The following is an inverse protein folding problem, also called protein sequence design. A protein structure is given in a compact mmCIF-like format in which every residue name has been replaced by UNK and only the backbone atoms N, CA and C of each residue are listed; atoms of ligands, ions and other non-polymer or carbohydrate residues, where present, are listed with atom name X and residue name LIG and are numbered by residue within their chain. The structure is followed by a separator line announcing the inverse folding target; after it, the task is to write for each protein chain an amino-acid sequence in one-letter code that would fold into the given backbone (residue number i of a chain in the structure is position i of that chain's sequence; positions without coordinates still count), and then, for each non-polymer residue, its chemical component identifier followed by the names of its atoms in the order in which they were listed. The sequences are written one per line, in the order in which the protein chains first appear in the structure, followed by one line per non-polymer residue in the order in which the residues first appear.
data_IF_603829052834
#
_entry.id   IF_603829052834
#
_cell.length_a   1.000
_cell.length_b   1.000
_cell.length_c   1.000
_cell.angle_alpha   90.00
_cell.angle_beta   90.00
_cell.angle_gamma   90.00
#
_symmetry.space_group_name_H-M   'P 1'
#
loop_
_entity.id
_entity.type
_entity.pdbx_description
1 polymer ?
#
# COMPACT_ATOMS: atom_id res chain seq x y z
N UNK A 1 -16.79 7.26 -38.67
CA UNK A 1 -18.22 6.36 -38.79
C UNK A 1 -18.55 7.62 -37.99
N UNK A 2 -20.88 8.27 -38.20
CA UNK A 2 -21.14 8.73 -37.09
C UNK A 2 -21.93 8.48 -36.02
N UNK A 3 -21.22 8.32 -35.31
CA UNK A 3 -22.09 7.77 -34.09
C UNK A 3 -23.93 7.72 -34.04
N UNK A 4 -24.28 6.55 -34.01
CA UNK A 4 -25.38 5.88 -33.80
C UNK A 4 -26.67 7.27 -32.94
N UNK A 5 -26.48 7.99 -31.91
CA UNK A 5 -27.34 8.54 -31.61
C UNK A 5 -27.34 10.32 -32.08
N UNK A 6 -26.16 9.97 -32.74
CA UNK A 6 -26.02 11.69 -33.91
C UNK A 6 -26.86 11.67 -34.97
N UNK A 7 -26.70 9.72 -35.90
CA UNK A 7 -28.23 9.84 -37.31
C UNK A 7 -28.68 10.41 -37.27
N UNK A 8 -30.09 10.55 -36.38
CA UNK A 8 -31.39 11.21 -36.49
C UNK A 8 -30.68 12.85 -36.51
N UNK A 9 -30.11 13.47 -35.55
CA UNK A 9 -29.86 15.00 -35.90
C UNK A 9 -29.34 15.20 -36.97
N UNK A 10 -28.00 14.33 -37.23
CA UNK A 10 -27.47 15.02 -38.66
C UNK A 10 -28.63 14.70 -39.83
N UNK A 11 -29.21 13.87 -39.84
CA UNK A 11 -30.80 13.70 -41.09
C UNK A 11 -31.09 15.05 -41.28
N UNK A 12 -31.80 15.89 -39.75
CA UNK A 12 -32.17 16.83 -39.76
C UNK A 12 -31.75 18.34 -40.40
N UNK A 13 -30.04 17.88 -40.08
CA UNK A 13 -29.30 18.78 -40.58
C UNK A 13 -28.74 18.95 -42.03
N UNK A 14 -29.06 18.22 -42.36
CA UNK A 14 -28.52 18.21 -44.36
C UNK A 14 -29.70 18.01 -45.07
N UNK A 15 -30.78 17.83 -44.10
CA UNK A 15 -32.07 17.62 -45.20
C UNK A 15 -32.64 19.01 -46.36
N UNK A 16 -33.15 18.44 -47.07
CA UNK A 16 -33.05 18.99 -48.59
C UNK A 16 -33.96 20.52 -48.38
N UNK A 17 -34.51 20.81 -47.37
CA UNK A 17 -35.46 21.70 -47.29
C UNK A 17 -34.62 22.15 -46.38
N UNK A 18 -34.02 23.48 -46.67
CA UNK A 18 -33.00 24.18 -45.49
C UNK A 18 -34.29 25.15 -44.63
N UNK A 19 -35.70 25.21 -44.47
CA UNK A 19 -36.13 26.18 -43.68
C UNK A 19 -36.87 25.40 -42.45
N UNK A 20 -36.39 23.86 -42.75
CA UNK A 20 -36.48 22.60 -41.77
C UNK A 20 -35.98 22.42 -41.20
N UNK A 21 -34.55 22.72 -41.16
CA UNK A 21 -33.07 22.13 -40.01
C UNK A 21 -33.08 23.59 -38.97
N UNK A 22 -33.07 22.52 -38.01
CA UNK A 22 -33.23 23.08 -36.49
C UNK A 22 -31.97 24.19 -36.17
N UNK A 23 -32.19 25.28 -35.57
CA UNK A 23 -31.40 25.74 -35.59
C UNK A 23 -29.52 25.68 -34.56
N UNK A 24 -29.07 26.21 -33.99
CA UNK A 24 -28.06 25.48 -33.52
C UNK A 24 -28.12 25.23 -32.41
N UNK A 25 -28.98 26.34 -31.42
CA UNK A 25 -29.29 26.08 -30.20
C UNK A 25 -30.90 24.81 -30.03
N UNK A 26 -31.16 24.80 -30.88
CA UNK A 26 -31.96 23.86 -30.68
C UNK A 26 -31.48 22.49 -31.11
N UNK A 27 -30.65 22.55 -32.04
CA UNK A 27 -29.71 20.94 -32.04
C UNK A 27 -29.17 20.32 -30.79
N UNK A 28 -28.34 21.71 -30.37
CA UNK A 28 -27.56 21.37 -29.04
C UNK A 28 -28.94 20.99 -27.52
N UNK A 29 -29.73 21.65 -27.89
CA UNK A 29 -30.91 21.36 -26.56
C UNK A 29 -31.28 20.17 -27.31
N UNK A 30 -31.40 19.22 -28.25
CA UNK A 30 -31.82 18.01 -28.52
C UNK A 30 -30.66 16.87 -28.07
N UNK A 31 -29.77 17.45 -28.33
CA UNK A 31 -28.51 16.74 -28.32
C UNK A 31 -27.88 16.04 -26.70
N UNK A 32 -28.24 16.97 -25.48
CA UNK A 32 -28.33 17.42 -24.21
C UNK A 32 -29.29 16.69 -23.90
N UNK A 33 -30.33 15.99 -24.10
CA UNK A 33 -31.34 15.53 -23.64
C UNK A 33 -31.10 14.22 -22.93
N UNK A 34 -31.67 14.06 -22.24
CA UNK A 34 -31.48 12.48 -21.18
C UNK A 34 -30.89 11.84 -22.33
N UNK A 35 -29.74 10.92 -22.38
CA UNK A 35 -29.44 9.54 -23.57
C UNK A 35 -29.36 10.13 -24.55
N UNK A 36 -28.86 11.58 -24.91
CA UNK A 36 -28.31 12.41 -26.17
C UNK A 36 -27.03 12.39 -26.23
N UNK A 37 -26.87 12.00 -27.13
CA UNK A 37 -24.73 12.47 -27.52
C UNK A 37 -24.13 13.17 -26.59
N UNK A 38 -24.76 14.56 -26.59
CA UNK A 38 -24.29 15.59 -25.33
C UNK A 38 -24.38 15.14 -24.12
N UNK A 39 -25.02 14.43 -23.65
CA UNK A 39 -25.44 14.10 -22.33
C UNK A 39 -24.27 13.10 -21.81
N UNK A 40 -23.36 13.17 -21.55
CA UNK A 40 -22.40 12.59 -20.68
C UNK A 40 -21.10 13.21 -19.54
N UNK A 41 -20.55 12.83 -19.11
CA UNK A 41 -19.35 13.03 -18.21
C UNK A 41 -18.50 14.13 -18.46
N UNK A 42 -18.06 13.60 -19.80
CA UNK A 42 -16.86 14.74 -20.75
C UNK A 42 -17.30 15.93 -20.78
N UNK A 43 -18.47 16.17 -21.32
CA UNK A 43 -19.34 17.55 -21.95
C UNK A 43 -19.87 17.88 -20.35
N UNK A 44 -20.72 17.21 -19.12
CA UNK A 44 -20.82 17.74 -18.00
C UNK A 44 -19.44 18.55 -17.63
N UNK A 45 -18.29 17.73 -17.13
CA UNK A 45 -16.71 18.08 -16.55
C UNK A 45 -16.63 19.58 -17.39
N UNK A 46 -16.64 19.71 -18.88
CA UNK A 46 -16.19 20.36 -19.59
C UNK A 46 -17.17 21.97 -19.26
N UNK A 47 -18.41 21.95 -19.55
CA UNK A 47 -19.43 23.14 -19.31
C UNK A 47 -18.91 23.26 -17.88
N UNK A 48 -18.79 22.35 -16.67
CA UNK A 48 -18.44 22.91 -15.42
C UNK A 48 -17.19 23.96 -15.09
N UNK A 49 -16.11 23.19 -15.95
CA UNK A 49 -14.77 24.13 -16.27
C UNK A 49 -14.59 25.19 -16.44
N UNK A 50 -15.63 25.75 -17.69
CA UNK A 50 -15.80 26.52 -18.13
C UNK A 50 -16.57 27.79 -17.08
N UNK A 51 -17.13 27.20 -16.12
CA UNK A 51 -17.96 28.60 -15.42
C UNK A 51 -17.18 28.20 -13.77
N UNK A 52 -15.94 27.33 -13.67
CA UNK A 52 -15.53 26.99 -12.18
C UNK A 52 -15.36 28.84 -11.61
N UNK A 53 -14.95 29.65 -12.27
CA UNK A 53 -14.72 30.74 -11.43
C UNK A 53 -15.97 31.41 -10.73
N UNK A 54 -16.95 31.03 -11.04
CA UNK A 54 -18.50 31.39 -10.85
C UNK A 54 -19.04 30.64 -10.21
N UNK A 55 -18.55 29.18 -10.06
CA UNK A 55 -18.94 28.32 -8.17
C UNK A 55 -18.68 28.65 -7.40
N UNK A 56 -19.37 28.02 -6.46
CA UNK A 56 -19.52 28.17 -5.10
C UNK A 56 -18.08 27.50 -4.46
N UNK A 57 -17.56 27.78 -3.35
CA UNK A 57 -16.08 27.21 -2.95
C UNK A 57 -16.36 25.69 -2.64
N UNK A 58 -17.80 25.13 -2.00
CA UNK A 58 -18.40 23.65 -1.70
C UNK A 58 -18.63 22.77 -3.15
N UNK A 59 -18.93 23.85 -4.19
CA UNK A 59 -19.40 23.29 -5.28
C UNK A 59 -18.20 22.90 -6.33
N UNK A 60 -17.32 23.44 -6.02
CA UNK A 60 -15.93 23.27 -6.69
C UNK A 60 -14.89 21.95 -5.94
N UNK A 61 -15.17 22.28 -4.30
CA UNK A 61 -14.65 20.95 -3.85
C UNK A 61 -14.97 19.80 -4.13
N UNK A 62 -16.46 19.94 -3.95
CA UNK A 62 -17.59 18.35 -4.37
C UNK A 62 -17.07 18.09 -6.22
N UNK A 63 -16.51 18.60 -7.06
CA UNK A 63 -16.71 18.49 -8.02
C UNK A 63 -15.04 18.15 -8.47
N UNK A 64 -13.99 18.61 -7.94
CA UNK A 64 -12.73 17.93 -7.75
C UNK A 64 -12.31 16.61 -6.81
N UNK A 65 -13.47 16.24 -6.19
CA UNK A 65 -13.65 14.86 -5.46
C UNK A 65 -14.37 14.15 -6.35
N UNK A 66 -15.12 14.34 -7.03
CA UNK A 66 -15.91 13.36 -8.39
C UNK A 66 -14.73 13.26 -9.34
N UNK A 67 -13.96 14.65 -9.98
CA UNK A 67 -13.40 14.35 -11.34
C UNK A 67 -12.92 13.24 -11.36
N UNK A 68 -12.02 12.72 -10.25
CA UNK A 68 -10.99 11.55 -10.70
C UNK A 68 -12.21 9.96 -11.10
N UNK A 69 -13.02 9.97 -10.76
CA UNK A 69 -14.27 8.82 -11.47
C UNK A 69 -14.51 8.54 -12.89
N UNK A 70 -14.34 9.67 -13.77
CA UNK A 70 -14.13 10.32 -14.84
C UNK A 70 -12.93 10.29 -15.93
N UNK A 71 -11.89 11.18 -14.91
CA UNK A 71 -10.52 11.18 -15.62
C UNK A 71 -9.91 10.68 -16.42
N UNK A 72 -10.26 9.24 -16.33
CA UNK A 72 -9.49 7.89 -17.34
C UNK A 72 -10.11 7.91 -18.66
N UNK A 73 -11.56 8.13 -19.05
CA UNK A 73 -12.51 8.42 -19.79
C UNK A 73 -12.19 9.83 -20.58
N UNK A 74 -11.50 10.45 -20.32
CA UNK A 74 -11.79 11.91 -20.80
C UNK A 74 -10.53 11.91 -22.37
N UNK A 75 -10.41 12.58 -23.02
CA UNK A 75 -9.57 13.27 -24.25
C UNK A 75 -8.19 13.47 -23.39
N UNK A 76 -7.05 12.97 -23.99
CA UNK A 76 -5.69 13.25 -23.42
C UNK A 76 -5.46 14.74 -22.94
N UNK A 77 -5.43 15.52 -24.41
CA UNK A 77 -5.34 17.14 -24.45
C UNK A 77 -6.16 17.67 -23.52
N UNK A 78 -7.02 17.49 -23.54
CA UNK A 78 -8.22 18.16 -22.37
C UNK A 78 -7.80 17.90 -21.18
N UNK A 79 -7.42 16.54 -20.49
CA UNK A 79 -6.59 16.67 -19.20
C UNK A 79 -5.52 17.85 -19.49
N UNK A 80 -4.77 17.76 -20.17
CA UNK A 80 -3.46 18.47 -20.17
C UNK A 80 -3.89 19.81 -20.24
N UNK A 81 -4.75 20.34 -21.15
CA UNK A 81 -4.61 21.96 -21.32
C UNK A 81 -5.80 22.54 -20.96
N UNK A 82 -7.13 21.39 -20.15
CA UNK A 82 -7.93 22.22 -19.74
C UNK A 82 -7.69 21.65 -18.06
N UNK A 83 -7.64 20.04 -17.93
CA UNK A 83 -8.18 20.15 -16.63
C UNK A 83 -6.82 20.32 -15.43
N UNK A 84 -5.31 20.18 -15.89
CA UNK A 84 -4.00 20.52 -15.04
C UNK A 84 -4.34 21.76 -14.67
N UNK A 85 -4.80 23.14 -15.77
CA UNK A 85 -4.04 24.34 -15.51
C UNK A 85 -5.20 24.42 -13.97
N UNK A 86 -6.24 24.18 -14.28
CA UNK A 86 -7.84 24.11 -13.31
C UNK A 86 -6.79 23.75 -11.99
N UNK A 87 -6.97 22.17 -11.57
CA UNK A 87 -6.07 21.50 -11.00
C UNK A 87 -5.18 22.81 -9.87
N UNK A 88 -4.26 22.88 -10.76
CA UNK A 88 -2.98 23.64 -10.24
C UNK A 88 -2.99 25.24 -9.65
N UNK A 89 -4.32 25.73 -10.34
CA UNK A 89 -4.78 27.39 -9.72
C UNK A 89 -5.67 26.52 -8.73
N UNK A 90 -6.20 25.57 -8.38
CA UNK A 90 -7.18 25.44 -7.10
C UNK A 90 -6.12 24.74 -5.97
N UNK A 91 -4.89 24.37 -6.41
CA UNK A 91 -3.97 23.80 -5.39
C UNK A 91 -3.72 25.25 -4.83
N UNK A 92 -3.13 26.41 -5.81
CA UNK A 92 -2.57 27.68 -5.23
C UNK A 92 -3.36 28.72 -4.89
N UNK A 93 -4.43 29.15 -5.14
CA UNK A 93 -5.35 29.47 -4.93
C UNK A 93 -6.27 29.58 -4.02
N UNK A 94 -6.85 28.26 -4.28
CA UNK A 94 -7.66 27.78 -3.45
C UNK A 94 -8.05 26.79 -2.30
N UNK A 95 -9.23 26.58 -1.85
CA UNK A 95 -8.75 25.57 -0.50
C UNK A 95 -8.92 24.22 -0.59
N UNK A 96 -8.48 23.76 -1.88
CA UNK A 96 -8.70 22.52 -2.75
C UNK A 96 -7.91 21.33 -1.86
N UNK A 97 -7.25 21.88 -0.95
CA UNK A 97 -6.46 20.57 -0.02
C UNK A 97 -5.49 19.54 -1.04
N UNK A 98 -5.83 18.49 -0.18
CA UNK A 98 -5.50 17.28 -0.76
C UNK A 98 -6.64 16.26 -1.36
N UNK A 99 -7.59 16.80 -2.00
CA UNK A 99 -8.84 16.34 -2.33
C UNK A 99 -8.38 16.31 -4.30
N UNK A 100 -7.47 16.92 -4.27
CA UNK A 100 -6.81 17.19 -5.61
C UNK A 100 -5.76 15.95 -6.01
N UNK A 101 -5.21 15.73 -5.10
CA UNK A 101 -3.86 14.89 -4.93
C UNK A 101 -4.50 13.55 -6.30
N UNK A 102 -5.34 13.15 -6.28
CA UNK A 102 -5.95 12.20 -6.89
C UNK A 102 -5.93 12.00 -8.84
N UNK A 103 -6.91 13.44 -9.10
CA UNK A 103 -6.92 13.82 -10.07
C UNK A 103 -5.35 14.27 -10.75
N UNK A 104 -4.64 15.08 -10.06
CA UNK A 104 -3.49 15.67 -10.26
C UNK A 104 -2.81 14.18 -10.83
N UNK A 105 -2.70 13.68 -10.01
CA UNK A 105 -1.85 12.13 -10.42
C UNK A 105 -2.26 11.63 -11.60
N UNK A 106 -3.03 11.54 -11.43
CA UNK A 106 -4.18 10.84 -13.01
C UNK A 106 -3.95 11.78 -14.16
N UNK A 107 -3.94 12.83 -14.18
CA UNK A 107 -3.65 13.87 -15.14
C UNK A 107 -2.11 13.77 -15.75
N UNK A 108 -1.37 13.89 -14.34
CA UNK A 108 0.30 13.59 -14.01
C UNK A 108 0.84 12.56 -15.54
N UNK A 109 -0.17 11.10 -15.72
CA UNK A 109 0.20 10.19 -16.36
C UNK A 109 0.17 10.57 -17.91
N UNK A 110 -0.34 11.79 -18.09
CA UNK A 110 -0.31 12.57 -19.43
C UNK A 110 0.91 12.90 -19.79
N UNK A 111 1.60 13.07 -18.42
CA UNK A 111 2.92 14.54 -19.12
C UNK A 111 4.08 13.44 -19.01
N UNK A 112 5.09 14.03 -20.23
CA UNK A 112 6.02 13.57 -20.20
C UNK A 112 6.93 13.92 -19.00
N UNK A 113 8.56 13.26 -18.63
CA UNK A 113 9.26 13.63 -17.50
C UNK A 113 9.26 14.89 -17.19
N UNK A 114 9.65 15.79 -18.28
CA UNK A 114 10.13 16.98 -18.07
C UNK A 114 8.68 17.88 -17.68
N UNK A 115 7.94 17.43 -18.22
CA UNK A 115 6.38 18.71 -17.46
C UNK A 115 6.04 18.26 -16.57
N UNK A 116 6.79 16.58 -16.51
CA UNK A 116 5.92 16.68 -14.87
C UNK A 116 6.55 16.83 -13.67
N UNK A 117 8.05 17.12 -14.22
CA UNK A 117 9.42 17.96 -13.19
C UNK A 117 8.74 19.53 -13.12
N UNK A 118 8.32 20.02 -14.39
CA UNK A 118 8.19 21.60 -13.99
C UNK A 118 6.71 21.91 -13.49
N UNK A 119 5.74 20.87 -13.86
CA UNK A 119 4.50 21.54 -13.54
C UNK A 119 3.82 20.44 -12.29
N UNK A 120 4.05 19.47 -11.95
CA UNK A 120 3.73 18.67 -10.53
C UNK A 120 4.35 18.71 -9.65
N UNK A 121 6.00 18.58 -9.81
CA UNK A 121 7.17 18.52 -8.57
C UNK A 121 6.94 19.84 -7.59
N UNK A 122 7.03 20.76 -8.20
CA UNK A 122 6.49 21.99 -7.25
C UNK A 122 5.74 21.91 -6.61
N UNK A 123 4.30 21.37 -6.91
CA UNK A 123 3.14 21.46 -6.50
C UNK A 123 3.35 20.73 -4.91
N UNK A 124 3.43 19.37 -5.22
CA UNK A 124 4.04 18.14 -4.58
C UNK A 124 5.23 18.70 -3.33
N UNK A 125 5.83 19.38 -3.68
CA UNK A 125 6.91 20.12 -2.88
C UNK A 125 6.12 21.00 -1.70
N UNK A 126 5.04 21.57 -2.21
CA UNK A 126 4.72 23.09 -1.55
C UNK A 126 3.68 22.25 -0.60
N UNK A 127 3.18 21.04 -1.12
CA UNK A 127 2.35 20.20 -0.59
C UNK A 127 2.93 19.48 0.58
N UNK A 128 3.95 19.07 0.67
CA UNK A 128 4.38 18.23 2.16
C UNK A 128 5.23 19.60 2.87
N UNK A 129 5.42 20.56 2.34
CA UNK A 129 5.83 21.84 3.52
C UNK A 129 4.43 22.26 3.93
N UNK A 130 3.41 21.90 3.93
CA UNK A 130 2.21 22.59 4.50
C UNK A 130 2.06 21.13 6.06
N UNK A 131 1.69 21.82 6.85
CA UNK A 131 1.71 21.74 8.45
C UNK A 131 0.60 20.33 8.57
N UNK A 132 -0.75 20.20 7.14
CA UNK A 132 -1.85 19.23 7.30
C UNK A 132 -1.28 18.28 7.22
N UNK A 133 -2.06 17.34 8.15
CA UNK A 133 -1.81 15.86 8.84
C UNK A 133 -2.52 15.40 7.51
N UNK A 134 -3.50 15.67 7.10
CA UNK A 134 -4.08 14.80 6.04
C UNK A 134 -3.81 14.76 4.39
N UNK A 135 -3.22 16.42 4.80
CA UNK A 135 -2.19 16.30 3.14
C UNK A 135 -0.90 15.14 3.19
N UNK A 136 -0.15 15.39 4.22
CA UNK A 136 0.70 14.43 4.59
C UNK A 136 0.78 13.07 4.61
N UNK A 137 -0.42 12.19 5.13
CA UNK A 137 -0.78 10.86 5.22
C UNK A 137 -1.45 10.65 3.85
N UNK A 138 -1.76 11.86 3.23
CA UNK A 138 -1.92 11.41 1.53
C UNK A 138 -1.30 11.03 0.51
N UNK A 139 -0.15 12.21 0.72
CA UNK A 139 1.33 12.46 0.30
C UNK A 139 1.86 11.07 -0.05
N UNK A 140 2.28 10.91 1.46
CA UNK A 140 3.06 9.28 2.08
C UNK A 140 2.28 8.00 1.49
N UNK A 141 0.97 8.10 1.38
CA UNK A 141 0.33 6.93 0.87
C UNK A 141 0.49 6.90 -0.85
N UNK A 142 0.47 7.76 -1.66
CA UNK A 142 0.60 7.94 -3.21
C UNK A 142 2.07 8.00 -3.57
N UNK A 143 2.61 8.07 -2.20
CA UNK A 143 4.52 8.10 -3.39
C UNK A 143 4.53 7.16 -4.32
N UNK A 144 4.22 6.19 -4.36
CA UNK A 144 4.75 5.32 -5.68
C UNK A 144 4.29 5.68 -6.89
N UNK A 145 3.23 6.83 -6.88
CA UNK A 145 2.90 7.35 -8.07
C UNK A 145 3.82 8.68 -8.46
N UNK A 146 4.50 9.01 -7.42
CA UNK A 146 5.47 9.99 -8.35
C UNK A 146 6.82 10.22 -7.39
N UNK A 147 7.24 9.20 -6.91
CA UNK A 147 8.70 8.80 -6.54
C UNK A 147 9.67 8.89 -7.57
N UNK A 148 9.31 8.17 -9.30
CA UNK A 148 10.21 8.01 -10.06
C UNK A 148 10.43 9.65 -10.55
N UNK A 149 9.84 10.75 -10.49
CA UNK A 149 9.87 12.16 -10.92
C UNK A 149 10.87 12.21 -9.61
N UNK A 150 10.95 12.24 -8.58
CA UNK A 150 11.66 12.98 -7.80
C UNK A 150 13.47 12.91 -7.76
N UNK A 151 13.99 13.98 -7.86
CA UNK A 151 15.15 14.02 -7.66
C UNK A 151 15.99 14.23 -6.78
N UNK A 152 17.22 13.51 -6.63
CA UNK A 152 17.49 13.45 -4.77
C UNK A 152 18.10 15.00 -4.60
N UNK A 153 18.65 16.12 -5.14
CA UNK A 153 18.28 17.40 -4.22
C UNK A 153 17.58 17.68 -3.90
N UNK A 154 16.15 17.56 -4.54
CA UNK A 154 14.67 17.96 -4.28
C UNK A 154 14.22 17.15 -2.76
N UNK A 155 14.28 15.45 -3.03
CA UNK A 155 14.20 14.62 -2.17
C UNK A 155 15.16 15.44 -0.65
N UNK A 156 15.88 15.23 -0.56
CA UNK A 156 16.97 15.76 0.58
C UNK A 156 16.94 17.03 0.88
N UNK A 157 16.76 18.07 0.37
CA UNK A 157 16.30 19.61 1.18
C UNK A 157 15.05 19.93 1.22
N UNK A 158 14.20 19.36 0.62
CA UNK A 158 13.20 20.34 0.24
C UNK A 158 11.59 19.25 0.80
N UNK A 159 12.08 17.63 0.38
CA UNK A 159 11.09 16.76 1.13
C UNK A 159 11.04 16.06 2.20
N UNK A 160 12.32 15.48 2.38
CA UNK A 160 12.98 14.86 3.50
C UNK A 160 12.60 15.37 4.64
N UNK A 161 12.83 16.61 5.11
CA UNK A 161 12.82 17.98 5.91
C UNK A 161 11.76 17.68 7.00
N UNK A 162 10.08 17.58 5.87
CA UNK A 162 8.79 17.70 6.45
C UNK A 162 8.23 16.42 6.53
N UNK A 163 8.77 15.10 6.14
CA UNK A 163 8.83 13.79 6.04
C UNK A 163 9.27 13.36 7.51
N UNK A 164 10.11 13.58 8.18
CA UNK A 164 10.85 13.76 9.38
C UNK A 164 9.79 13.73 10.18
N UNK A 165 8.82 15.05 10.58
CA UNK A 165 7.84 15.62 11.12
C UNK A 165 6.80 14.28 11.48
N UNK A 166 6.53 13.57 10.44
CA UNK A 166 5.57 12.41 10.75
C UNK A 166 6.24 11.23 11.33
N UNK A 167 7.22 11.23 11.90
CA UNK A 167 7.83 9.89 12.81
C UNK A 167 7.40 10.43 14.38
N UNK A 168 7.46 11.48 14.26
CA UNK A 168 6.78 12.09 15.83
C UNK A 168 5.21 12.53 16.08
N UNK A 169 4.76 12.33 14.77
CA UNK A 169 3.42 12.45 14.39
C UNK A 169 2.56 11.78 15.97
N UNK A 170 1.30 12.19 16.39
CA UNK A 170 0.77 11.72 17.89
C UNK A 170 -0.32 10.82 17.04
N UNK A 171 -0.43 10.87 15.79
CA UNK A 171 -1.70 9.99 15.23
C UNK A 171 -0.68 8.55 14.72
N UNK A 172 -0.86 7.30 15.14
CA UNK A 172 -0.51 6.22 14.72
C UNK A 172 -0.27 6.01 13.60
N UNK A 173 -1.63 6.26 12.84
CA UNK A 173 -1.26 6.11 11.25
C UNK A 173 -0.49 6.56 10.33
N UNK A 174 -0.42 8.30 10.69
CA UNK A 174 0.93 9.35 10.01
C UNK A 174 2.27 8.50 10.44
N UNK A 175 2.41 8.25 11.57
CA UNK A 175 3.84 7.27 12.05
C UNK A 175 4.24 6.15 11.31
N UNK A 176 2.89 5.04 10.85
CA UNK A 176 3.46 3.78 10.20
C UNK A 176 3.21 3.86 8.90
N UNK A 177 2.62 5.21 8.02
CA UNK A 177 3.01 5.48 7.19
C UNK A 177 4.31 6.20 6.62
N UNK A 178 4.98 6.89 7.53
CA UNK A 178 5.78 7.39 7.52
C UNK A 178 7.22 6.65 7.36
N UNK A 179 6.88 4.98 8.12
CA UNK A 179 8.00 4.26 8.47
C UNK A 179 7.82 3.86 6.96
N UNK A 180 6.62 3.16 6.40
CA UNK A 180 6.56 2.41 5.20
C UNK A 180 7.38 3.48 3.96
N UNK A 181 6.80 4.73 3.95
CA UNK A 181 7.42 5.62 2.66
C UNK A 181 8.82 5.71 2.46
N UNK A 182 9.73 5.25 3.32
CA UNK A 182 11.26 5.21 3.96
C UNK A 182 11.73 4.10 2.51
N UNK A 183 10.96 3.20 2.47
CA UNK A 183 11.46 1.69 1.44
C UNK A 183 11.67 2.66 -0.09
N UNK A 184 10.63 3.62 -0.36
CA UNK A 184 10.51 4.30 -1.66
C UNK A 184 11.63 5.56 -1.30
N UNK A 185 12.10 6.11 -0.40
CA UNK A 185 12.92 7.53 0.20
C UNK A 185 13.99 6.82 -0.05
N UNK A 186 14.73 5.98 0.54
CA UNK A 186 16.49 5.52 1.49
C UNK A 186 17.22 5.52 -0.18
N UNK A 187 16.81 5.11 -1.60
CA UNK A 187 17.49 5.04 -2.47
C UNK A 187 17.78 6.47 -2.89
N UNK A 188 17.29 7.41 -2.55
CA UNK A 188 16.98 9.12 -3.02
C UNK A 188 17.90 9.74 -1.84
N UNK A 189 18.14 9.33 -0.53
CA UNK A 189 18.63 9.96 0.60
C UNK A 189 19.93 10.32 0.89
N UNK A 190 20.92 10.94 0.88
CA UNK A 190 22.27 11.27 0.88
C UNK A 190 22.47 10.55 2.36
N UNK A 191 23.94 10.74 2.21
CA UNK A 191 24.70 9.88 3.38
C UNK A 191 23.91 10.64 4.94
N UNK A 192 23.92 12.23 5.35
CA UNK A 192 23.50 12.84 6.38
C UNK A 192 22.36 11.87 6.42
N UNK A 193 21.32 12.41 5.82
CA UNK A 193 19.96 11.87 6.04
C UNK A 193 19.30 10.31 6.57
N UNK A 194 20.31 9.59 5.66
CA UNK A 194 19.91 8.43 5.57
C UNK A 194 20.61 7.85 6.87
N UNK A 195 21.93 8.14 6.84
CA UNK A 195 22.78 7.28 8.09
C UNK A 195 23.20 7.81 9.39
N UNK A 196 22.39 9.16 9.50
CA UNK A 196 21.97 9.85 10.60
C UNK A 196 21.16 9.77 11.54
N UNK A 197 20.07 11.44 9.96
CA UNK A 197 19.16 11.59 10.82
C UNK A 197 17.93 10.85 10.94
N UNK A 198 17.55 9.30 9.90
CA UNK A 198 16.74 8.68 9.94
C UNK A 198 17.08 7.61 11.44
N UNK A 199 18.46 7.24 11.32
CA UNK A 199 18.75 6.22 11.97
C UNK A 199 18.30 6.63 13.48
N UNK A 200 17.81 7.99 13.89
CA UNK A 200 17.98 8.81 15.11
C UNK A 200 16.45 8.13 15.21
N UNK A 201 15.81 8.27 14.20
CA UNK A 201 13.96 8.50 14.40
C UNK A 201 13.71 6.61 14.18
N UNK A 202 14.58 6.07 13.56
CA UNK A 202 14.19 4.53 13.75
C UNK A 202 14.29 4.28 15.24
N UNK A 203 15.74 4.14 15.83
CA UNK A 203 16.05 3.89 17.21
C UNK A 203 14.92 4.55 18.13
N UNK A 204 14.21 5.74 18.24
CA UNK A 204 13.35 5.74 18.81
C UNK A 204 12.01 5.58 18.35
N UNK A 205 11.44 5.01 17.51
CA UNK A 205 10.46 4.58 16.81
C UNK A 205 10.86 2.91 17.49
N UNK A 206 11.33 2.40 17.19
CA UNK A 206 11.66 0.92 17.77
C UNK A 206 12.03 0.83 19.55
N UNK A 207 12.56 1.65 19.84
CA UNK A 207 12.67 2.08 21.37
C UNK A 207 11.43 1.96 22.24
N UNK A 208 10.62 3.21 21.61
CA UNK A 208 9.65 3.79 22.48
C UNK A 208 8.13 4.15 21.94
N UNK A 209 7.95 3.73 20.78
CA UNK A 209 6.59 3.88 20.22
C UNK A 209 5.65 2.63 21.24
N UNK A 210 4.56 3.32 21.43
CA UNK A 210 3.05 2.90 21.89
C UNK A 210 2.94 1.29 21.50
N UNK A 211 2.92 1.83 19.42
CA UNK A 211 2.53 0.60 18.79
C UNK A 211 3.35 -0.27 18.56
N UNK A 212 3.16 -1.52 19.08
CA UNK A 212 3.87 -2.86 18.79
C UNK A 212 3.87 -3.00 16.87
N UNK A 213 2.87 -2.98 16.50
CA UNK A 213 3.02 -2.67 14.57
C UNK A 213 3.76 -1.49 14.33
N UNK A 214 3.75 -0.45 14.82
CA UNK A 214 4.96 0.22 14.01
C UNK A 214 6.46 -0.10 14.39
N UNK A 215 6.94 -0.34 15.90
CA UNK A 215 8.11 -0.86 16.42
C UNK A 215 8.85 -2.04 15.19
N UNK A 216 7.97 -3.11 15.08
CA UNK A 216 7.60 -4.17 14.07
C UNK A 216 7.98 -3.56 12.83
N UNK A 217 6.75 -2.91 11.98
CA UNK A 217 7.18 -2.31 11.24
C UNK A 217 8.92 -1.03 10.92
N UNK A 218 8.92 -0.40 11.84
CA UNK A 218 10.50 0.07 10.90
C UNK A 218 11.43 -0.70 11.62
N UNK A 219 11.61 -2.48 12.20
CA UNK A 219 12.45 -3.04 12.14
C UNK A 219 12.39 -3.72 10.72
N UNK A 220 11.64 -4.05 10.24
CA UNK A 220 11.15 -4.74 9.22
C UNK A 220 11.98 -3.66 8.01
N UNK A 221 11.47 -2.09 7.84
CA UNK A 221 12.16 -1.53 7.03
C UNK A 221 13.76 -1.05 7.44
N UNK A 222 13.86 -1.40 8.49
CA UNK A 222 15.39 -1.20 8.65
C UNK A 222 16.18 -2.21 7.70
N UNK A 223 15.99 -3.43 7.73
CA UNK A 223 16.08 -4.71 7.33
C UNK A 223 16.77 -4.40 6.04
N UNK A 224 15.25 -4.11 5.05
CA UNK A 224 15.14 -3.65 3.48
C UNK A 224 15.60 -2.39 3.36
N UNK A 225 16.42 -1.57 4.04
CA UNK A 225 16.79 -0.64 3.70
C UNK A 225 18.47 -0.65 3.65
N UNK A 226 19.13 -1.83 4.33
CA UNK A 226 20.45 -2.07 5.06
C UNK A 226 21.19 -1.90 3.47
N UNK A 227 20.90 -2.19 2.54
CA UNK A 227 21.68 -1.95 1.33
C UNK A 227 21.93 -0.50 1.36
N UNK A 228 21.44 0.08 1.35
CA UNK A 228 21.63 1.35 1.37
C UNK A 228 22.60 2.48 2.27
N UNK A 229 22.81 1.77 3.61
CA UNK A 229 23.70 1.78 4.69
C UNK A 229 24.98 2.12 4.37
N UNK A 230 25.30 2.96 4.54
CA UNK A 230 27.09 2.68 4.31
C UNK A 230 27.57 1.72 5.23
N UNK A 231 28.63 0.98 4.72
CA UNK A 231 29.68 0.00 4.89
C UNK A 231 29.65 0.08 6.50
N UNK A 232 30.58 1.44 6.54
CA UNK A 232 30.86 1.52 8.40
C UNK A 232 30.00 1.95 9.00
N UNK A 233 28.42 2.28 9.13
CA UNK A 233 27.27 2.20 9.95
C UNK A 233 26.64 0.18 9.92
N UNK A 234 26.74 0.27 8.96
CA UNK A 234 25.57 -0.91 8.00
C UNK A 234 25.31 -1.90 9.45
N UNK A 235 26.50 -2.54 10.04
CA UNK A 235 26.41 -3.66 10.31
C UNK A 235 26.17 -3.52 12.20
N UNK A 236 26.87 -2.27 12.15
CA UNK A 236 26.63 -1.89 13.97
C UNK A 236 24.92 -1.81 14.55
N UNK A 237 24.82 -0.90 13.02
CA UNK A 237 23.13 -0.59 12.86
C UNK A 237 22.30 -1.52 13.30
N UNK A 238 22.20 -2.60 12.29
CA UNK A 238 21.39 -3.63 11.87
C UNK A 238 21.79 -4.30 13.08
N UNK A 239 22.73 -4.86 13.55
CA UNK A 239 23.16 -5.66 15.41
C UNK A 239 22.10 -5.27 16.23
N UNK A 240 22.61 -3.50 16.23
CA UNK A 240 21.85 -3.26 17.70
C UNK A 240 20.11 -3.04 17.33
N UNK A 241 20.11 -3.13 16.31
CA UNK A 241 18.34 -2.77 15.85
C UNK A 241 18.01 -4.21 15.98
N UNK A 242 17.86 -5.03 15.41
CA UNK A 242 17.78 -6.93 15.31
C UNK A 242 17.69 -6.88 17.02
N UNK A 243 18.93 -7.09 17.65
CA UNK A 243 18.91 -7.16 19.20
C UNK A 243 17.64 -6.77 20.16
N UNK A 244 17.65 -5.22 19.58
CA UNK A 244 16.84 -4.83 20.44
C UNK A 244 15.28 -5.55 20.18
N UNK A 245 14.54 -5.65 18.90
CA UNK A 245 13.70 -5.83 18.54
C UNK A 245 13.49 -7.35 19.00
N UNK A 246 14.26 -8.30 19.28
CA UNK A 246 14.29 -9.69 19.61
C UNK A 246 13.87 -9.45 21.21
N UNK A 247 14.16 -8.70 21.78
CA UNK A 247 13.51 -8.44 23.06
C UNK A 247 11.55 -7.75 23.28
N UNK A 248 11.47 -7.12 22.02
CA UNK A 248 9.94 -6.57 21.92
C UNK A 248 8.79 -7.49 22.59
N UNK A 249 8.42 -6.75 23.78
CA UNK A 249 6.89 -7.21 23.89
C UNK A 249 6.36 -7.98 23.10
N UNK A 250 6.39 -7.30 22.24
CA UNK A 250 4.97 -7.31 20.94
C UNK A 250 5.68 -8.82 20.35
N UNK A 251 5.35 -10.12 20.06
CA UNK A 251 6.04 -11.12 19.46
C UNK A 251 6.29 -10.95 17.95
N UNK A 252 5.18 -10.44 16.94
CA UNK A 252 5.96 -9.96 15.52
C UNK A 252 6.85 -9.23 15.56
N UNK A 253 7.21 -8.35 16.52
CA UNK A 253 8.79 -7.02 16.27
C UNK A 253 9.90 -8.55 16.87
N UNK A 254 9.49 -9.54 17.63
CA UNK A 254 10.88 -10.37 17.77
C UNK A 254 10.93 -11.32 17.25
N UNK A 255 9.51 -11.31 16.12
CA UNK A 255 10.07 -12.83 14.80
C UNK A 255 10.76 -11.68 13.84
N UNK A 256 10.41 -10.53 13.53
CA UNK A 256 10.96 -9.48 12.58
C UNK A 256 12.28 -9.34 12.92
N UNK A 257 12.82 -9.17 13.82
CA UNK A 257 14.09 -8.82 14.67
C UNK A 257 15.01 -10.54 13.86
N UNK A 258 14.55 -11.67 14.35
CA UNK A 258 15.27 -12.57 14.14
C UNK A 258 15.42 -12.62 12.50
N UNK A 259 14.19 -12.23 11.50
CA UNK A 259 14.38 -12.46 10.12
C UNK A 259 15.25 -11.36 9.50
N UNK A 260 15.04 -10.64 10.37
CA UNK A 260 16.25 -9.41 9.95
C UNK A 260 17.66 -10.15 9.94
N UNK A 261 18.03 -10.48 10.89
CA UNK A 261 19.30 -10.75 11.02
C UNK A 261 19.12 -12.44 10.04
N UNK A 262 18.80 -13.12 9.53
CA UNK A 262 18.78 -13.99 8.25
C UNK A 262 19.02 -13.29 7.25
N UNK A 263 17.93 -12.44 6.98
CA UNK A 263 17.89 -11.32 5.22
C UNK A 263 19.35 -10.94 5.44
N UNK A 264 19.87 -10.10 6.29
CA UNK A 264 20.55 -9.59 6.24
C UNK A 264 21.97 -10.32 6.75
N UNK A 265 21.94 -11.60 6.57
CA UNK A 265 23.41 -11.85 7.15
C UNK A 265 24.50 -12.03 6.31
N UNK A 266 24.70 -11.40 4.84
CA UNK A 266 25.71 -10.57 3.76
C UNK A 266 26.23 -9.81 4.46
N UNK A 267 25.92 -8.55 5.21
CA UNK A 267 26.48 -7.48 5.98
C UNK A 267 27.01 -7.95 7.24
N UNK A 268 27.17 -9.43 8.13
CA UNK A 268 27.49 -9.35 8.77
C UNK A 268 28.95 -10.33 8.90
N UNK A 269 30.04 -9.68 9.43
CA UNK A 269 31.61 -10.30 9.13
C UNK A 269 31.10 -11.88 10.78
N UNK A 270 31.83 -12.68 10.19
CA UNK A 270 32.07 -13.84 10.71
C UNK A 270 32.49 -13.87 12.88
N UNK A 271 33.17 -13.00 12.73
CA UNK A 271 32.39 -12.18 13.96
C UNK A 271 31.80 -12.05 14.86
N UNK A 272 31.20 -11.08 14.22
CA UNK A 272 30.04 -10.54 14.62
C UNK A 272 29.03 -11.93 14.65
N UNK A 273 28.67 -12.80 13.75
CA UNK A 273 27.57 -13.84 13.60
C UNK A 273 27.90 -14.64 15.15
N UNK A 274 29.06 -15.08 15.34
CA UNK A 274 29.60 -15.69 16.51
C UNK A 274 29.46 -15.12 17.85
N UNK A 275 29.88 -13.72 18.20
CA UNK A 275 30.25 -13.36 19.27
C UNK A 275 28.97 -12.50 19.73
N UNK A 276 28.08 -11.79 18.39
CA UNK A 276 27.01 -11.12 18.64
C UNK A 276 25.55 -11.61 18.43
N UNK A 277 25.52 -11.98 17.32
CA UNK A 277 24.17 -12.51 16.76
C UNK A 277 23.57 -13.89 17.12
N UNK A 278 24.39 -14.86 17.11
CA UNK A 278 23.89 -16.25 17.80
C UNK A 278 23.62 -16.29 19.57
N UNK A 279 25.08 -15.36 19.97
CA UNK A 279 24.15 -15.80 21.40
C UNK A 279 22.98 -14.74 21.64
N UNK A 280 22.50 -13.83 21.15
CA UNK A 280 20.64 -13.18 21.26
C UNK A 280 20.29 -14.13 20.75
N UNK A 281 20.15 -14.84 19.26
CA UNK A 281 19.57 -15.70 18.66
C UNK A 281 18.94 -16.97 19.55
N UNK A 282 19.95 -17.77 20.26
CA UNK A 282 19.91 -18.99 20.84
C UNK A 282 18.38 -18.23 22.17
N UNK A 283 18.78 -17.32 22.50
CA UNK A 283 18.15 -16.75 23.98
C UNK A 283 16.54 -17.19 23.17
N UNK A 284 16.35 -17.00 22.06
CA UNK A 284 14.91 -16.94 21.08
C UNK A 284 14.68 -18.82 21.27
N UNK A 285 15.51 -19.38 21.42
CA UNK A 285 14.66 -21.05 20.90
C UNK A 285 13.75 -21.37 22.30
N UNK A 286 13.48 -21.00 23.23
CA UNK A 286 12.58 -20.70 24.32
C UNK A 286 11.59 -19.74 24.45
N UNK A 287 11.97 -18.74 23.91
CA UNK A 287 10.54 -18.02 23.34
C UNK A 287 9.22 -18.54 23.39
N UNK A 288 8.20 -17.36 24.53
CA UNK A 288 6.74 -18.18 24.54
C UNK A 288 6.33 -18.44 23.13
N UNK A 289 6.45 -18.04 22.16
CA UNK A 289 5.45 -17.62 20.90
C UNK A 289 6.56 -18.95 19.83
N UNK A 290 5.66 -19.83 19.90
CA UNK A 290 6.14 -20.85 18.82
C UNK A 290 6.49 -20.40 17.27
N UNK A 291 5.84 -19.62 16.81
CA UNK A 291 6.11 -18.97 15.54
C UNK A 291 7.51 -17.85 15.83
N UNK A 292 8.18 -17.92 16.66
CA UNK A 292 9.61 -17.08 16.99
C UNK A 292 10.54 -17.62 16.93
N UNK A 293 10.30 -19.26 17.83
CA UNK A 293 10.85 -20.03 18.14
C UNK A 293 11.82 -20.79 17.11
N UNK A 294 10.25 -21.01 15.75
CA UNK A 294 10.67 -21.70 14.46
C UNK A 294 11.71 -21.21 13.95
N UNK A 295 11.57 -19.65 13.71
CA UNK A 295 12.36 -19.09 12.98
C UNK A 295 13.57 -18.41 13.73
N UNK A 296 14.18 -18.81 15.02
CA UNK A 296 14.88 -18.71 15.54
C UNK A 296 16.04 -19.86 15.73
N UNK A 297 15.27 -21.50 15.34
CA UNK A 297 16.43 -22.14 14.98
C UNK A 297 16.81 -22.00 13.58
N UNK A 298 15.88 -21.90 12.67
CA UNK A 298 15.94 -21.38 10.81
C UNK A 298 17.56 -20.45 11.06
N UNK A 299 17.05 -19.48 11.29
CA UNK A 299 18.06 -18.38 11.58
C UNK A 299 19.55 -19.19 12.04
N UNK A 300 19.59 -19.80 13.06
CA UNK A 300 20.50 -20.14 14.30
C UNK A 300 21.48 -21.23 12.90
N UNK A 301 20.54 -22.18 12.60
CA UNK A 301 21.10 -23.44 11.46
C UNK A 301 21.87 -22.41 10.19
N UNK A 302 21.36 -21.65 9.71
CA UNK A 302 21.53 -20.46 8.57
C UNK A 302 23.33 -19.99 8.89
N UNK A 303 23.52 -19.53 10.48
CA UNK A 303 24.47 -18.84 10.44
C UNK A 303 25.71 -19.84 11.33
N UNK A 304 25.23 -21.15 11.59
CA UNK A 304 26.24 -22.28 11.90
C UNK A 304 26.69 -22.32 10.72
N UNK A 305 26.01 -23.29 9.29
CA UNK A 305 26.28 -23.52 8.20
C UNK A 305 27.29 -22.22 7.69
N UNK A 306 27.45 -20.86 7.60
CA UNK A 306 27.87 -20.10 7.33
C UNK A 306 29.55 -19.93 8.13
N UNK A 307 29.68 -20.56 9.23
CA UNK A 307 31.01 -20.41 10.18
C UNK A 307 31.61 -21.72 10.10
N UNK A 308 30.84 -22.59 9.88
CA UNK A 308 30.86 -24.35 9.74
C UNK A 308 31.83 -24.25 7.87
N UNK A 309 31.18 -23.41 7.22
CA UNK A 309 31.89 -23.62 5.52
C UNK A 309 33.32 -22.53 6.34
N UNK A 310 33.32 -21.49 6.61
CA UNK A 310 34.73 -20.95 7.03
C UNK A 310 35.89 -22.06 7.65
N UNK A 311 35.23 -22.61 8.69
CA UNK A 311 35.84 -23.46 9.27
C UNK A 311 36.26 -24.67 8.44
N UNK A 312 35.94 -25.46 7.42
CA UNK A 312 36.36 -25.90 6.66
C UNK A 312 36.82 -25.48 5.35
N UNK A 313 36.88 -24.32 4.99
CA UNK A 313 37.98 -23.52 4.04
C UNK A 313 38.07 -22.36 4.72
N UNK A 314 39.24 -21.84 5.46
CA UNK A 314 39.93 -20.45 5.80
C UNK A 314 39.95 -19.14 4.31
N UNK A 315 39.90 -20.18 3.76
CA UNK A 315 39.99 -19.07 2.04
C UNK A 315 39.05 -18.89 1.95
N UNK A 316 37.52 -19.32 2.14
CA UNK A 316 36.20 -18.25 1.55
C UNK A 316 35.82 -17.28 2.41
N UNK A 317 36.85 -17.16 3.50
CA UNK A 317 36.50 -15.72 4.51
C UNK A 317 36.29 -14.28 3.92
N UNK A 318 37.31 -14.21 2.45
CA UNK A 318 37.46 -12.79 1.81
C UNK A 318 36.05 -12.90 0.71
N UNK A 319 35.90 -14.12 1.01
CA UNK A 319 34.65 -13.90 -0.59
C UNK A 319 33.15 -13.95 0.66
N UNK A 320 32.98 -14.77 1.77
CA UNK A 320 31.75 -14.58 2.39
C UNK A 320 31.22 -12.80 2.77
N UNK A 321 32.81 -12.31 3.31
CA UNK A 321 33.03 -10.55 3.81
C UNK A 321 32.55 -9.81 2.94
N UNK A 322 32.78 -10.19 1.41
CA UNK A 322 33.10 -9.10 0.30
C UNK A 322 32.20 -7.93 0.85
N UNK A 323 30.93 -8.72 0.92
CA UNK A 323 29.68 -7.80 1.29
C UNK A 323 29.84 -7.37 2.51
N UNK A 324 30.43 -7.17 3.45
CA UNK A 324 30.31 -6.36 5.02
C UNK A 324 30.80 -5.21 4.43
N UNK A 325 31.85 -5.16 3.47
CA UNK A 325 32.72 -3.48 3.67
C UNK A 325 32.49 -3.23 2.11
N UNK A 326 31.29 -4.20 1.74
CA UNK A 326 30.64 -3.12 -0.12
C UNK A 326 29.87 -1.98 0.21
N UNK A 327 30.26 -1.03 -0.68
CA UNK A 327 29.99 0.39 -0.23
C UNK A 327 28.03 0.13 -0.51
N UNK A 328 27.55 1.11 -0.13
CA UNK A 328 25.95 1.11 -0.39
C UNK A 328 25.91 1.29 -1.82
N UNK A 329 24.88 0.06 -2.21
CA UNK A 329 24.22 -0.45 -3.76
C UNK A 329 23.28 1.18 -3.72
N UNK A 330 23.83 2.05 -4.82
CA UNK A 330 22.30 2.55 -5.40
C UNK A 330 22.06 1.45 -6.32
N UNK A 331 20.87 0.61 -5.68
CA UNK A 331 20.25 -0.20 -6.88
C UNK A 331 19.74 0.50 -7.85
N UNK A 332 20.25 0.48 -9.41
CA UNK A 332 19.55 0.81 -10.00
C UNK A 332 18.45 -0.88 -9.88
N UNK A 333 17.25 -0.65 -10.84
CA UNK A 333 16.07 -1.39 -10.80
C UNK A 333 15.97 -3.09 -10.87
N UNK A 334 17.00 -3.81 -10.49
CA UNK A 334 17.60 -5.01 -10.42
C UNK A 334 17.75 -5.50 -9.05
N UNK A 335 17.84 -4.67 -8.14
CA UNK A 335 18.89 -6.21 -6.64
C UNK A 335 17.34 -5.82 -5.69
N UNK A 336 16.33 -5.94 -6.17
CA UNK A 336 15.27 -6.46 -5.63
C UNK A 336 15.04 -8.02 -5.43
N UNK A 337 15.68 -8.72 -6.53
CA UNK A 337 15.53 -10.14 -7.36
C UNK A 337 16.53 -11.27 -6.61
N UNK A 338 17.77 -10.53 -5.75
CA UNK A 338 18.03 -11.62 -5.27
C UNK A 338 18.16 -12.20 -3.79
N UNK A 339 17.03 -12.80 -3.73
CA UNK A 339 16.34 -13.33 -2.61
C UNK A 339 15.97 -14.56 -3.33
N UNK A 340 16.68 -15.63 -4.28
CA UNK A 340 16.77 -16.46 -4.56
C UNK A 340 18.33 -17.62 -4.72
N UNK A 341 18.11 -18.19 -3.80
CA UNK A 341 19.70 -18.38 -3.83
C UNK A 341 19.80 -19.85 -2.04
N UNK A 342 19.33 -19.38 -0.98
CA UNK A 342 19.67 -20.29 0.19
C UNK A 342 18.69 -20.18 1.22
N UNK A 343 17.14 -19.79 0.69
CA UNK A 343 16.13 -19.90 2.18
C UNK A 343 14.68 -19.84 1.18
N UNK A 344 14.71 -21.36 0.30
CA UNK A 344 13.22 -21.87 -0.27
C UNK A 344 12.59 -22.42 0.40
N UNK A 345 12.20 -21.73 1.25
CA UNK A 345 10.24 -22.26 1.95
C UNK A 345 10.42 -21.49 3.18
N UNK A 346 10.09 -20.63 2.95
CA UNK A 346 8.60 -19.85 4.20
C UNK A 346 8.88 -18.64 4.19
N UNK A 347 10.09 -17.57 4.14
CA UNK A 347 9.91 -16.16 4.53
C UNK A 347 8.93 -15.04 3.74
N UNK A 348 8.65 -15.57 2.21
CA UNK A 348 7.84 -14.53 1.61
C UNK A 348 6.51 -15.08 2.08
N UNK A 349 5.99 -15.95 2.64
CA UNK A 349 4.65 -15.83 3.34
C UNK A 349 4.22 -15.14 4.33
N UNK A 350 5.42 -14.83 5.49
CA UNK A 350 4.76 -14.48 6.62
C UNK A 350 4.47 -13.02 6.81
N UNK A 351 5.11 -12.53 5.69
CA UNK A 351 5.11 -11.06 5.59
C UNK A 351 3.78 -10.18 4.87
N UNK A 352 3.32 -11.43 4.37
CA UNK A 352 2.10 -11.27 3.41
C UNK A 352 0.96 -11.42 4.61
N UNK A 353 1.12 -12.46 5.32
CA UNK A 353 0.35 -12.88 6.30
C UNK A 353 -0.19 -11.81 7.29
N UNK A 354 1.19 -11.82 7.86
CA UNK A 354 1.31 -10.55 9.56
C UNK A 354 0.16 -9.06 8.82
N UNK A 355 0.13 -9.07 7.17
CA UNK A 355 0.02 -8.08 7.09
C UNK A 355 -1.65 -7.80 6.65
N UNK A 356 -2.00 -9.42 5.99
CA UNK A 356 -3.24 -9.34 6.03
C UNK A 356 -4.34 -9.84 7.22
N UNK A 357 -3.78 -10.20 8.49
CA UNK A 357 -4.33 -10.79 10.06
C UNK A 357 -4.51 -9.16 10.35
N UNK A 358 -3.87 -8.30 9.94
CA UNK A 358 -4.52 -6.53 10.67
C UNK A 358 -5.58 -5.96 9.95
N UNK A 359 -5.62 -6.32 8.48
CA UNK A 359 -6.92 -5.52 7.95
C UNK A 359 -7.98 -6.21 8.44
N UNK A 360 -9.14 -5.58 8.85
CA UNK A 360 -10.46 -6.08 9.00
C UNK A 360 -11.28 -7.13 8.25
N UNK A 361 -11.45 -8.33 8.46
CA UNK A 361 -12.00 -9.03 7.39
C UNK A 361 -13.56 -8.40 6.41
N UNK A 362 -13.47 -8.70 5.49
CA UNK A 362 -14.47 -8.82 4.42
C UNK A 362 -14.19 -10.26 3.16
N UNK A 363 -14.80 -11.49 3.49
CA UNK A 363 -14.49 -12.14 2.63
C UNK A 363 -14.64 -12.28 1.12
N UNK A 364 -14.36 -12.38 0.24
CA UNK A 364 -15.16 -12.21 -1.21
C UNK A 364 -13.42 -12.42 -2.25
N UNK A 365 -13.76 -13.61 -3.17
CA UNK A 365 -13.26 -14.22 -4.66
C UNK A 365 -11.45 -14.84 -3.79
N UNK A 366 -11.60 -15.93 -4.69
CA UNK A 366 -10.03 -16.83 -4.85
C UNK A 366 -10.16 -16.79 -6.35
N UNK A 367 -9.16 -16.11 -6.77
CA UNK A 367 -8.77 -16.63 -8.13
C UNK A 367 -8.81 -17.81 -9.17
N UNK A 368 -9.11 -18.62 -9.91
CA UNK A 368 -8.87 -19.11 -10.64
C UNK A 368 -7.45 -19.59 -11.29
N UNK A 369 -6.33 -20.48 -11.04
CA UNK A 369 -5.44 -20.81 -12.01
C UNK A 369 -5.80 -22.02 -12.95
N UNK A 370 -5.71 -21.75 -14.33
CA UNK A 370 -5.89 -22.44 -15.50
C UNK A 370 -3.80 -23.03 -15.69
N UNK A 371 -3.90 -24.16 -15.93
CA UNK A 371 -2.97 -24.71 -16.37
C UNK A 371 -2.84 -26.59 -16.62
N UNK A 372 -3.28 -27.32 -17.53
CA UNK A 372 -2.98 -28.67 -17.50
C UNK A 372 -2.01 -28.84 -18.43
N UNK A 373 -1.25 -30.39 -18.66
CA UNK A 373 -1.15 -31.05 -19.63
C UNK A 373 -1.28 -32.61 -19.06
N UNK A 374 -2.73 -33.28 -19.90
CA UNK A 374 -2.87 -34.50 -20.20
C UNK A 374 -1.84 -35.92 -19.67
N UNK A 375 -2.77 -36.53 -19.00
CA UNK A 375 -2.76 -38.05 -19.29
C UNK A 375 -4.37 -38.89 -18.98
N UNK A 376 -4.53 -39.57 -20.50
CA UNK A 376 -6.03 -40.72 -20.18
C UNK A 376 -5.40 -42.01 -20.56
N UNK A 377 -5.76 -42.92 -20.14
CA UNK A 377 -7.29 -43.54 -19.46
C UNK A 377 -6.70 -44.98 -19.14
N UNK A 378 -8.33 -45.24 -18.00
CA UNK A 378 -8.48 -46.55 -17.78
C UNK A 378 -8.21 -47.17 -16.71
N UNK A 379 -9.29 -47.38 -15.76
CA UNK A 379 -10.02 -48.08 -14.67
C UNK A 379 -9.69 -49.90 -14.43
N UNK A 380 -10.26 -50.65 -13.54
CA UNK A 380 -10.35 -50.56 -12.02
C UNK A 380 -10.13 -51.32 -11.22
N UNK A 381 -10.57 -51.87 -9.91
CA UNK A 381 -11.21 -51.71 -9.42
C UNK A 381 -11.59 -51.90 -7.76
N UNK A 382 -12.52 -51.62 -7.00
CA UNK A 382 -13.13 -52.19 -5.83
C UNK A 382 -13.23 -51.23 -4.23
N UNK A 383 -14.19 -50.77 -3.96
CA UNK A 383 -15.44 -50.86 -2.51
C UNK A 383 -14.24 -50.49 -1.56
N UNK A 384 -14.33 -49.11 -1.02
CA UNK A 384 -14.46 -48.93 0.56
C UNK A 384 -15.06 -48.19 0.58
N UNK A 385 -16.13 -47.57 1.52
CA UNK A 385 -16.91 -46.74 2.56
C UNK A 385 -16.37 -45.37 2.08
N UNK A 386 -17.37 -44.75 1.92
CA UNK A 386 -17.21 -42.84 1.65
C UNK A 386 -18.11 -42.08 2.63
N UNK A 387 -17.42 -41.81 3.59
CA UNK A 387 -18.03 -41.08 4.49
C UNK A 387 -18.87 -39.50 4.07
N UNK A 388 -19.54 -38.90 4.77
CA UNK A 388 -20.37 -37.76 4.13
C UNK A 388 -19.55 -36.71 4.11
N UNK A 389 -19.67 -36.57 2.12
CA UNK A 389 -18.95 -35.40 1.29
C UNK A 389 -18.61 -34.39 2.15
N UNK A 390 -17.88 -33.23 1.48
CA UNK A 390 -17.49 -32.15 2.45
C UNK A 390 -18.31 -31.05 2.42
N UNK A 391 -19.38 -31.22 1.21
CA UNK A 391 -20.75 -30.51 0.92
C UNK A 391 -21.98 -30.88 1.63
N UNK A 392 -21.97 -32.11 2.17
CA UNK A 392 -22.98 -32.57 2.81
C UNK A 392 -22.80 -32.34 4.49
N UNK A 393 -21.78 -32.19 4.90
CA UNK A 393 -21.29 -31.37 6.36
C UNK A 393 -21.67 -30.13 6.29
N UNK A 394 -21.30 -29.40 5.08
CA UNK A 394 -21.42 -27.86 5.19
C UNK A 394 -23.40 -27.53 4.90
N UNK A 395 -23.68 -28.90 4.27
CA UNK A 395 -25.05 -28.30 4.32
C UNK A 395 -25.98 -28.96 5.69
N UNK A 396 -25.26 -29.50 6.45
CA UNK A 396 -25.45 -30.15 7.84
C UNK A 396 -25.47 -28.93 8.68
N UNK A 397 -24.42 -28.43 8.70
CA UNK A 397 -23.71 -27.30 9.49
C UNK A 397 -24.14 -26.06 9.40
N UNK A 398 -24.98 -25.54 8.42
CA UNK A 398 -25.85 -24.73 7.92
C UNK A 398 -27.14 -25.04 8.36
N UNK A 399 -28.02 -26.20 8.16
CA UNK A 399 -28.99 -26.66 8.53
C UNK A 399 -29.43 -26.09 10.41
N UNK A 400 -28.47 -26.82 10.83
CA UNK A 400 -27.83 -26.80 12.47
C UNK A 400 -28.00 -25.25 12.98
N UNK A 401 -27.30 -24.20 12.05
CA UNK A 401 -26.94 -22.56 12.09
C UNK A 401 -28.76 -22.41 12.06
N UNK A 402 -29.66 -22.61 11.33
CA UNK A 402 -30.63 -22.15 11.11
C UNK A 402 -31.25 -22.04 11.86
N UNK A 403 -31.51 -23.26 12.46
CA UNK A 403 -32.55 -23.93 13.61
C UNK A 403 -32.02 -23.32 15.18
N UNK A 404 -30.68 -23.37 15.78
CA UNK A 404 -30.13 -22.69 16.58
C UNK A 404 -30.70 -20.85 16.57
N UNK A 405 -30.78 -20.40 15.27
CA UNK A 405 -31.30 -19.25 15.01
C UNK A 405 -32.72 -18.65 15.21
N UNK A 406 -33.97 -19.82 15.18
CA UNK A 406 -34.93 -19.77 15.07
C UNK A 406 -35.34 -20.37 16.54
N UNK A 407 -34.67 -20.66 17.24
CA UNK A 407 -34.65 -21.43 18.59
C UNK A 407 -34.81 -20.10 19.63
N UNK A 408 -33.51 -19.40 19.33
CA UNK A 408 -32.96 -17.97 19.71
C UNK A 408 -34.24 -17.04 19.69
N UNK A 409 -35.37 -17.00 18.27
CA UNK A 409 -36.15 -16.18 18.03
C UNK A 409 -37.46 -16.40 19.10
N UNK A 410 -37.39 -18.07 19.18
CA UNK A 410 -38.15 -17.88 19.90
C UNK A 410 -38.10 -17.66 21.34
N UNK A 411 -37.30 -18.02 21.73
CA UNK A 411 -36.61 -17.66 23.42
C UNK A 411 -36.84 -16.19 23.79
N UNK A 412 -36.61 -15.53 22.61
CA UNK A 412 -36.79 -13.82 23.12
C UNK A 412 -38.21 -13.80 22.93
N UNK A 413 -39.25 -14.43 21.86
CA UNK A 413 -40.52 -14.03 22.30
C UNK A 413 -41.15 -14.45 23.28
N UNK A 414 -41.02 -15.66 24.16
CA UNK A 414 -41.37 -15.97 25.19
C UNK A 414 -41.26 -15.07 26.30
N UNK A 415 -39.97 -14.30 26.24
CA UNK A 415 -39.48 -13.86 27.52
C UNK A 415 -40.08 -12.22 27.59
N UNK A 416 -40.75 -12.00 26.54
CA UNK A 416 -41.80 -10.72 26.42
C UNK A 416 -43.13 -11.47 27.06
N UNK A 417 -43.78 -11.49 28.25
CA UNK A 417 -44.88 -11.67 28.89
C UNK A 417 -45.79 -10.51 28.20
N UNK A 418 -46.89 -11.06 28.74
CA UNK A 418 -47.90 -10.26 28.56
C UNK A 418 -47.95 -8.52 29.50
N UNK A 419 -48.23 -7.32 28.48
CA UNK A 419 -48.26 -6.22 29.27
C UNK A 419 -49.98 -6.29 30.04
N UNK A 420 -49.59 -5.87 31.36
CA UNK A 420 -51.18 -5.20 31.85
C UNK A 420 -50.92 -4.06 31.61
N UNK A 421 -52.22 -3.73 30.72
CA UNK A 421 -53.04 -2.56 30.81
C UNK A 421 -53.55 -2.04 31.99
N UNK A 422 -52.98 -0.50 32.32
CA UNK A 422 -53.12 0.41 33.28
C UNK A 422 -54.65 1.23 33.40
N UNK A 423 -55.58 0.65 34.35
CA UNK A 423 -56.66 1.61 34.34
C UNK A 423 -56.50 2.83 34.75
N UNK A 424 -57.35 3.76 34.13
CA UNK A 424 -57.08 5.47 34.23
C UNK A 424 -58.15 5.18 35.04
N UNK A 425 -57.63 5.96 36.22
CA UNK A 425 -58.90 6.73 37.08
C UNK A 425 -58.99 8.38 36.15
N UNK A 426 -60.30 8.97 35.94
CA UNK A 426 -60.55 10.34 36.30
C UNK A 426 -59.78 10.89 37.77
N UNK A 427 -59.82 12.17 37.70
CA UNK A 427 -60.45 13.31 37.96
C UNK A 427 -60.23 14.84 37.39
#
# INVERSE_FOLDING_TARGET
QIPKSLVPHYCELVGANPKLRPSPSKFLQNCSRMGGFLDNKFVETNLFLEEIQIKEPAERQKFFQELSDNLDSFPEDFCRHKVLPQLLMAFEFGSAGAIILTPLFKVGKFLNSQEYQQKIIPVIVKMFSSPDRAMRIRLLQQMEHFIQYLNEPTVNTQIFPHVVHGFLDTNPAIREQTVKSMLLLAPKLNEANLNVELMKHFARLQARDDQGPIRCNTTVCLGKIGPYLSASTRQNVLISAFSRATKDPFAPSRAAGVLGFAATHNFFSMKECAFKILPVLSTLTVDPEKTVRDQAFKAIRSFLTKLETVSEDPGQLSELEKDVQAASISPGVGSAASWAGWAVTGVSSLTSKLIRANAGTTPGAEPVAEDAPVKKPAEPPKSGQWGPSKTDLARKKREERRQEIEARRAEKKAAKGPMKLGVRKLD
#
